data_IF_061204093364
#
_entry.id   IF_061204093364
#
_cell.length_a   1.000
_cell.length_b   1.000
_cell.length_c   1.000
_cell.angle_alpha   90.00
_cell.angle_beta   90.00
_cell.angle_gamma   90.00
#
_symmetry.space_group_name_H-M   'P 1'
#
loop_
_entity.id
_entity.type
_entity.pdbx_description
1 polymer ?
#
# COMPACT_ATOMS: atom_id res chain seq x y z
N UNK A 1 -32.69 -12.34 -8.05
CA UNK A 1 -31.40 -12.21 -7.64
C UNK A 1 -31.35 -12.91 -6.01
N UNK A 2 -32.24 -12.58 -4.97
CA UNK A 2 -32.12 -13.01 -3.72
C UNK A 2 -31.41 -15.08 -3.63
N UNK A 3 -31.99 -15.82 -4.87
CA UNK A 3 -31.73 -17.00 -4.39
C UNK A 3 -30.10 -17.07 -5.23
N UNK A 4 -29.65 -16.71 -5.59
CA UNK A 4 -27.76 -16.73 -5.52
C UNK A 4 -27.01 -16.59 -4.24
N UNK A 5 -27.54 -15.91 -3.82
CA UNK A 5 -27.01 -15.48 -2.27
C UNK A 5 -27.68 -16.72 -1.36
N UNK A 6 -28.63 -17.30 -1.49
CA UNK A 6 -29.36 -17.76 -0.24
C UNK A 6 -28.46 -19.63 -0.96
N UNK A 7 -28.23 -19.81 -2.05
CA UNK A 7 -27.67 -21.53 -2.70
C UNK A 7 -25.84 -20.81 -1.98
N UNK A 8 -25.57 -20.03 -2.39
CA UNK A 8 -24.07 -19.68 -1.91
C UNK A 8 -23.55 -20.09 -0.34
N UNK A 9 -24.64 -20.06 0.50
CA UNK A 9 -24.79 -19.86 1.86
C UNK A 9 -25.35 -20.91 2.76
N UNK A 10 -25.82 -22.22 1.33
CA UNK A 10 -26.35 -23.28 1.75
C UNK A 10 -25.50 -24.58 1.55
N UNK A 11 -24.63 -24.12 0.50
CA UNK A 11 -23.36 -25.12 -0.05
C UNK A 11 -22.33 -25.45 0.96
N UNK A 12 -22.30 -26.56 1.62
CA UNK A 12 -21.03 -26.93 2.75
C UNK A 12 -19.86 -27.02 2.18
N UNK A 13 -19.58 -27.19 0.91
CA UNK A 13 -17.99 -27.77 -0.28
C UNK A 13 -18.13 -25.89 -0.57
N UNK A 14 -18.98 -25.05 -1.31
CA UNK A 14 -18.84 -24.14 -1.36
C UNK A 14 -18.21 -22.94 -0.50
N UNK A 15 -18.46 -23.25 0.87
CA UNK A 15 -17.99 -22.54 2.18
C UNK A 15 -16.11 -22.27 2.15
N UNK A 16 -15.72 -23.77 1.91
CA UNK A 16 -14.10 -23.85 1.56
C UNK A 16 -13.47 -22.79 0.57
N UNK A 17 -14.33 -23.12 -0.57
CA UNK A 17 -13.53 -22.42 -2.00
C UNK A 17 -13.79 -20.84 -1.94
N UNK A 18 -14.90 -20.46 -1.11
CA UNK A 18 -15.23 -18.70 -1.06
C UNK A 18 -14.15 -18.08 -0.06
N UNK A 19 -13.92 -18.87 1.05
CA UNK A 19 -13.27 -18.19 2.36
C UNK A 19 -11.76 -17.91 1.82
N UNK A 20 -11.06 -19.08 0.85
CA UNK A 20 -9.74 -18.77 1.09
C UNK A 20 -9.43 -17.50 -0.04
N UNK A 21 -10.63 -17.37 -1.25
CA UNK A 21 -10.47 -15.78 -2.19
C UNK A 21 -10.53 -14.67 -1.01
N UNK A 22 -12.47 -14.63 -0.12
CA UNK A 22 -12.16 -13.90 0.87
C UNK A 22 -11.09 -12.98 1.42
N UNK A 23 -10.37 -14.57 2.38
CA UNK A 23 -9.26 -14.17 3.12
C UNK A 23 -8.19 -13.69 2.43
N UNK A 24 -7.99 -14.07 1.35
CA UNK A 24 -6.71 -13.15 0.32
C UNK A 24 -7.16 -11.84 -0.35
N UNK A 25 -8.56 -11.60 -0.52
CA UNK A 25 -9.00 -10.65 -0.85
C UNK A 25 -8.68 -9.31 0.11
N UNK A 26 -9.04 -10.06 1.46
CA UNK A 26 -8.72 -8.77 2.43
C UNK A 26 -7.19 -8.79 3.05
N UNK A 27 -6.21 -9.50 3.06
CA UNK A 27 -5.02 -9.02 2.61
C UNK A 27 -4.54 -8.03 1.63
N UNK A 28 -5.13 -8.32 0.89
CA UNK A 28 -4.87 -7.72 -0.40
C UNK A 28 -5.18 -6.15 0.00
N UNK A 29 -6.36 -5.97 0.56
CA UNK A 29 -7.06 -4.87 0.62
C UNK A 29 -5.98 -3.91 1.76
N UNK A 30 -5.86 -4.77 3.03
CA UNK A 30 -4.98 -4.71 3.65
C UNK A 30 -3.64 -3.69 3.09
N UNK A 31 -2.75 -4.96 2.49
CA UNK A 31 -1.97 -3.98 1.97
C UNK A 31 -1.99 -3.24 0.65
N UNK A 32 -3.00 -2.97 -0.16
CA UNK A 32 -3.27 -1.64 -0.75
C UNK A 32 -3.49 -0.62 0.28
N UNK A 33 -3.85 -0.48 0.94
CA UNK A 33 -4.04 0.77 2.38
C UNK A 33 -2.50 0.78 2.59
N UNK A 34 -1.87 0.00 3.45
CA UNK A 34 -0.42 0.14 3.52
C UNK A 34 0.72 1.12 2.53
N UNK A 35 0.14 0.14 1.15
CA UNK A 35 1.00 1.05 0.09
C UNK A 35 0.96 2.81 0.37
N UNK A 36 -0.37 3.11 -0.41
CA UNK A 36 -0.61 4.74 -0.25
C UNK A 36 0.73 5.44 1.09
N UNK A 37 0.99 4.66 2.50
CA UNK A 37 0.92 5.53 3.64
C UNK A 37 2.69 5.14 2.79
N UNK A 38 3.01 3.99 2.62
CA UNK A 38 4.59 4.03 1.74
C UNK A 38 4.81 4.92 1.30
N UNK A 39 4.55 5.17 0.01
CA UNK A 39 4.38 5.64 -1.03
C UNK A 39 4.56 7.53 -0.78
N UNK A 40 4.06 7.88 0.14
CA UNK A 40 3.99 9.15 0.57
C UNK A 40 5.19 9.83 1.38
N UNK A 41 6.04 8.78 2.59
CA UNK A 41 6.80 8.55 3.22
C UNK A 41 7.99 8.33 2.05
N UNK A 42 8.17 7.34 1.43
CA UNK A 42 9.26 7.51 0.57
C UNK A 42 9.32 9.30 -0.59
N UNK A 43 8.22 9.36 -0.49
CA UNK A 43 8.18 10.95 -1.80
C UNK A 43 8.77 11.55 -0.58
N UNK A 44 8.06 12.14 0.50
CA UNK A 44 8.81 13.28 1.60
C UNK A 44 10.33 12.65 1.73
N UNK A 45 10.66 11.51 2.25
CA UNK A 45 12.08 11.29 2.09
C UNK A 45 13.09 11.42 0.87
N UNK A 46 12.37 10.96 0.21
CA UNK A 46 13.43 11.35 -1.12
C UNK A 46 13.36 13.46 -1.41
N UNK A 47 12.24 13.68 -1.20
CA UNK A 47 11.79 15.19 -1.57
C UNK A 47 13.59 16.03 -0.11
N UNK A 48 12.91 15.58 1.38
CA UNK A 48 14.27 15.98 2.49
C UNK A 48 15.54 15.67 1.93
N UNK A 49 15.96 14.51 1.24
CA UNK A 49 17.64 14.00 0.65
C UNK A 49 17.79 14.73 -0.35
N UNK A 50 16.70 15.53 -1.37
CA UNK A 50 16.94 16.23 -2.19
C UNK A 50 17.44 17.80 -1.78
N UNK A 51 16.56 18.36 -0.93
CA UNK A 51 16.96 19.63 -0.25
C UNK A 51 18.15 19.63 0.51
N UNK A 52 18.63 18.41 0.93
CA UNK A 52 19.74 18.27 2.18
C UNK A 52 21.05 18.31 1.13
N UNK A 53 21.06 17.50 0.05
CA UNK A 53 22.02 17.62 -1.43
C UNK A 53 22.18 19.37 -1.10
N UNK A 54 21.27 19.67 -1.85
CA UNK A 54 21.02 21.08 -2.57
C UNK A 54 22.06 22.28 -1.66
N UNK A 55 21.57 21.77 -0.02
CA UNK A 55 22.11 22.54 0.95
C UNK A 55 23.52 22.34 1.20
N UNK A 56 23.90 20.96 0.75
CA UNK A 56 25.57 21.19 1.11
C UNK A 56 26.67 21.44 -0.22
N UNK A 57 25.79 21.11 -1.31
CA UNK A 57 26.11 21.73 -2.27
C UNK A 57 26.44 23.32 -2.27
N UNK A 58 25.74 23.97 -1.98
CA UNK A 58 25.41 25.47 -1.25
C UNK A 58 26.53 25.85 -0.68
N UNK A 59 26.67 24.91 0.44
CA UNK A 59 27.65 25.02 1.79
C UNK A 59 29.14 24.62 1.10
N UNK A 60 29.13 24.14 0.25
CA UNK A 60 31.08 23.49 -0.17
C UNK A 60 31.30 24.47 -1.09
N UNK A 61 30.27 25.35 -2.17
CA UNK A 61 30.54 26.48 -2.80
C UNK A 61 30.95 27.76 -2.15
N UNK A 62 30.03 27.93 -1.25
CA UNK A 62 29.91 28.94 -0.03
C UNK A 62 31.67 28.96 0.27
N UNK A 63 31.81 27.72 0.95
CA UNK A 63 33.34 27.33 1.66
C UNK A 63 34.57 27.82 0.68
N UNK A 64 34.29 27.92 -0.65
CA UNK A 64 35.22 28.00 -1.55
C UNK A 64 35.65 29.20 -2.33
N UNK A 65 34.93 29.98 -1.66
CA UNK A 65 35.33 31.46 -1.85
C UNK A 65 35.78 31.94 -0.75
#
# INVERSE_FOLDING_TARGET
MIKLFKNFRADEAGAVTVDWVVLTAAVVALAGAAYTTIGANTKTLSTAIGAEITAQQAATIGASK
#
